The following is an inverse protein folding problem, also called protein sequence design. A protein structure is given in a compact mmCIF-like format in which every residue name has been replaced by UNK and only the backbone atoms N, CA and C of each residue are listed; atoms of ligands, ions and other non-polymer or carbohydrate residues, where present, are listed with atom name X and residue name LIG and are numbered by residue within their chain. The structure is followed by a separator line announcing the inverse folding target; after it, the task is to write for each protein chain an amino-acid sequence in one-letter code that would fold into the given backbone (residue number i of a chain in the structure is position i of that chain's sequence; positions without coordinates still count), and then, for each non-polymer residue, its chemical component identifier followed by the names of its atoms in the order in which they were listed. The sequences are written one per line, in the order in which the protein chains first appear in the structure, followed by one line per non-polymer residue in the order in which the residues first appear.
data_IF_819917564987
#
_entry.id   IF_819917564987
#
_cell.length_a   1.000
_cell.length_b   1.000
_cell.length_c   1.000
_cell.angle_alpha   90.00
_cell.angle_beta   90.00
_cell.angle_gamma   90.00
#
_symmetry.space_group_name_H-M   'P 1'
#
loop_
_entity.id
_entity.type
_entity.pdbx_description
1 polymer ?
#
# COMPACT_ATOMS: atom_id res chain seq x y z
N UNK A 1 -2.94 -5.16 -1.33
CA UNK A 1 -3.08 -4.68 -0.45
C UNK A 1 -1.54 -4.51 0.39
N UNK A 2 -1.13 -3.53 0.63
CA UNK A 2 0.31 -2.98 1.56
C UNK A 2 0.32 -2.89 2.81
N UNK A 3 -0.33 -2.59 3.87
CA UNK A 3 -0.89 -2.39 5.16
C UNK A 3 -2.11 -2.23 5.29
N UNK A 4 -2.51 -2.28 6.62
CA UNK A 4 -3.68 -1.94 7.45
C UNK A 4 -3.12 -1.25 8.14
N UNK A 5 -3.43 0.04 8.62
CA UNK A 5 -3.43 0.34 9.82
C UNK A 5 -4.54 0.58 10.52
N UNK A 6 -4.14 0.32 12.13
CA UNK A 6 -5.10 -0.13 13.23
C UNK A 6 -5.80 1.41 13.55
N UNK A 7 -7.10 1.20 13.68
CA UNK A 7 -8.15 2.33 14.19
C UNK A 7 -8.21 2.70 15.39
N UNK A 8 -8.39 3.57 16.07
CA UNK A 8 -8.17 4.03 17.50
C UNK A 8 -9.60 3.22 18.08
N UNK A 9 -8.89 2.81 19.43
CA UNK A 9 -9.74 1.99 20.41
C UNK A 9 -11.65 2.70 20.09
N UNK A 10 -12.38 1.88 19.72
CA UNK A 10 -13.74 2.05 19.86
C UNK A 10 -13.90 3.19 18.39
N UNK A 11 -13.31 3.30 17.41
CA UNK A 11 -13.24 3.20 16.17
C UNK A 11 -12.87 4.72 15.70
N UNK A 12 -12.51 4.41 14.25
CA UNK A 12 -11.27 6.10 13.65
C UNK A 12 -12.78 6.78 13.62
N UNK A 13 -14.00 6.81 13.58
CA UNK A 13 -15.04 7.79 13.91
C UNK A 13 -15.25 8.79 15.35
N UNK A 14 -14.49 7.66 16.03
CA UNK A 14 -14.21 8.41 17.65
C UNK A 14 -13.60 9.05 18.24
N UNK A 15 -12.16 8.77 17.27
CA UNK A 15 -11.02 9.42 17.56
C UNK A 15 -10.00 10.17 16.04
N UNK A 16 -11.04 10.97 15.54
CA UNK A 16 -10.76 11.03 14.26
C UNK A 16 -9.10 11.70 14.41
N UNK A 17 -8.53 12.28 15.39
CA UNK A 17 -7.04 13.21 15.53
C UNK A 17 -6.71 12.45 15.80
N UNK A 18 -6.79 10.56 16.14
CA UNK A 18 -5.31 9.89 16.58
C UNK A 18 -5.53 9.08 15.66
N UNK A 19 -6.63 8.86 14.37
CA UNK A 19 -6.50 8.14 12.95
C UNK A 19 -5.63 9.39 12.25
N UNK A 20 -5.89 10.57 12.18
CA UNK A 20 -5.11 11.34 11.46
C UNK A 20 -3.99 11.34 11.41
N UNK A 21 -3.68 11.05 12.59
CA UNK A 21 -1.92 11.23 12.85
C UNK A 21 -1.44 9.82 12.94
N UNK A 22 -2.28 8.80 12.89
CA UNK A 22 -1.41 7.44 12.42
C UNK A 22 -1.48 7.64 10.70
N UNK A 23 -2.13 8.04 9.97
CA UNK A 23 -2.59 7.94 8.77
C UNK A 23 -1.81 9.16 8.26
N UNK A 24 -1.11 10.35 8.71
CA UNK A 24 -0.24 11.19 8.43
C UNK A 24 1.55 10.26 8.62
N UNK A 25 1.28 9.79 9.97
CA UNK A 25 3.07 8.73 9.95
C UNK A 25 3.01 8.06 9.47
N UNK A 26 2.09 7.01 8.61
CA UNK A 26 2.12 5.75 7.61
C UNK A 26 2.43 6.61 6.08
N UNK A 27 1.64 7.53 5.94
CA UNK A 27 1.81 8.02 5.00
C UNK A 27 3.11 9.08 4.41
N UNK A 28 3.89 9.65 5.33
CA UNK A 28 4.57 10.29 5.10
C UNK A 28 5.95 9.39 5.04
N UNK A 29 5.85 8.75 5.91
CA UNK A 29 6.69 7.37 5.68
C UNK A 29 7.48 6.93 4.67
N UNK A 30 6.12 6.11 4.03
CA UNK A 30 5.93 5.71 2.54
C UNK A 30 6.01 6.48 1.44
N UNK A 31 5.94 7.65 1.28
CA UNK A 31 5.90 8.82 0.41
C UNK A 31 7.25 8.90 0.34
N UNK A 32 8.15 9.11 1.54
CA UNK A 32 9.53 9.19 1.83
C UNK A 32 10.35 8.20 1.38
N UNK A 33 9.88 7.07 1.26
CA UNK A 33 10.60 5.92 0.59
C UNK A 33 10.69 5.35 -0.34
N UNK A 34 9.35 5.73 -1.22
CA UNK A 34 9.19 5.45 -2.12
C UNK A 34 10.31 7.08 -3.23
N UNK A 35 10.22 7.99 -2.62
CA UNK A 35 10.46 9.24 -3.33
C UNK A 35 12.15 8.85 -3.68
N UNK A 36 13.01 8.60 -2.80
CA UNK A 36 14.43 7.91 -2.59
C UNK A 36 14.32 7.28 -3.71
N UNK A 37 13.48 6.37 -4.09
CA UNK A 37 14.00 5.30 -5.43
C UNK A 37 14.24 5.89 -6.53
N UNK A 38 14.76 5.37 -7.48
CA UNK A 38 15.19 5.81 -9.01
C UNK A 38 13.57 5.67 -9.56
N UNK A 39 13.55 6.51 -10.95
CA UNK A 39 11.91 6.57 -11.23
C UNK A 39 12.04 5.55 -12.20
N UNK A 40 13.07 4.86 -12.61
CA UNK A 40 12.87 3.89 -13.55
C UNK A 40 12.82 2.61 -12.71
N UNK A 41 13.27 2.38 -11.10
CA UNK A 41 12.88 1.53 -10.23
C UNK A 41 11.66 1.51 -10.13
N UNK A 42 10.51 2.79 -9.71
CA UNK A 42 9.38 2.85 -9.11
C UNK A 42 8.54 2.52 -10.49
N UNK A 43 9.39 2.35 -11.46
CA UNK A 43 7.79 2.09 -12.52
C UNK A 43 7.83 0.65 -12.54
N UNK A 44 9.37 -0.04 -12.67
CA UNK A 44 9.39 -1.50 -12.98
C UNK A 44 8.56 -2.03 -11.44
N UNK A 45 9.05 -1.57 -10.62
CA UNK A 45 8.60 -2.11 -9.30
C UNK A 45 6.18 -2.25 -9.32
N UNK A 46 6.09 -1.01 -9.74
CA UNK A 46 4.64 -0.80 -9.84
C UNK A 46 4.03 -1.78 -11.02
N UNK A 47 4.78 -1.79 -11.99
CA UNK A 47 4.12 -3.29 -12.91
C UNK A 47 4.09 -4.08 -12.50
N UNK A 48 5.16 -4.85 -11.76
CA UNK A 48 5.27 -6.48 -11.40
C UNK A 48 4.11 -6.28 -9.77
N UNK A 49 4.43 -5.45 -9.53
CA UNK A 49 2.82 -5.39 -8.25
C UNK A 49 1.40 -6.13 -9.07
N UNK A 50 1.45 -5.15 -10.12
CA UNK A 50 0.27 -5.37 -11.16
C UNK A 50 -0.12 -6.73 -11.44
N UNK A 51 1.09 -6.91 -11.89
CA UNK A 51 1.01 -8.22 -13.24
C UNK A 51 1.01 -9.62 -12.14
N UNK A 52 1.52 -9.69 -10.70
CA UNK A 52 1.78 -10.60 -9.81
C UNK A 52 -0.23 -10.87 -9.41
N UNK A 53 -0.99 -9.20 -9.55
CA UNK A 53 -2.32 -9.58 -8.91
C UNK A 53 -3.30 -9.95 -9.51
N UNK A 54 -3.91 -11.29 -9.47
CA UNK A 54 -4.35 -12.03 -10.28
C UNK A 54 -4.17 -13.33 -9.68
N UNK A 55 -5.05 -14.48 -10.00
CA UNK A 55 -4.84 -15.96 -10.26
C UNK A 55 -5.39 -16.12 -11.69
N UNK A 56 -4.69 -16.79 -13.02
CA UNK A 56 -5.46 -17.32 -14.09
C UNK A 56 -5.51 -18.36 -13.64
N UNK A 57 -6.63 -19.47 -14.15
CA UNK A 57 -6.37 -21.23 -14.31
C UNK A 57 -6.12 -21.03 -15.73
N UNK A 58 -4.66 -21.33 -16.18
CA UNK A 58 -4.18 -21.44 -17.76
C UNK A 58 -5.24 -22.85 -17.59
N UNK A 59 -6.21 -23.01 -19.07
CA UNK A 59 -6.83 -24.04 -19.30
C UNK A 59 -5.69 -25.12 -19.85
N UNK A 60 -5.42 -25.90 -19.61
CA UNK A 60 -4.30 -27.19 -19.94
C UNK A 60 -4.20 -27.51 -21.19
N UNK A 61 -4.42 -26.75 -22.34
CA UNK A 61 -4.16 -27.06 -23.59
C UNK A 61 -3.38 -27.09 -24.31
N UNK A 62 -2.08 -27.85 -23.78
CA UNK A 62 -1.58 -28.92 -24.72
C UNK A 62 -1.97 -29.86 -25.10
#
# INVERSE_FOLDING_TARGET
VDHVIEEPIGGAHRDHYQMASRLKMYLSRTVRELAEKPVDTLLEERYEKFRRMGQFLEDATG
#
